data_IF_653795168690
#
_entry.id   IF_653795168690
#
_cell.length_a   1.000
_cell.length_b   1.000
_cell.length_c   1.000
_cell.angle_alpha   90.00
_cell.angle_beta   90.00
_cell.angle_gamma   90.00
#
_symmetry.space_group_name_H-M   'P 1'
#
loop_
_entity.id
_entity.type
_entity.pdbx_description
1 polymer ?
#
# COMPACT_ATOMS: atom_id res chain seq x y z
N UNK A 1 0.27 -4.89 5.68
CA UNK A 1 0.76 -5.21 4.31
C UNK A 1 0.45 -6.66 5.07
N UNK A 2 0.26 -7.40 3.63
CA UNK A 2 -0.68 -9.31 4.62
C UNK A 2 0.12 -10.66 3.90
N UNK A 3 1.22 -9.98 3.13
CA UNK A 3 1.74 -11.19 2.94
C UNK A 3 3.52 -11.30 2.78
N UNK A 4 4.15 -11.01 3.62
CA UNK A 4 5.59 -11.30 4.14
C UNK A 4 5.84 -12.50 4.04
N UNK A 5 7.18 -12.83 4.06
CA UNK A 5 7.39 -14.45 4.46
C UNK A 5 7.71 -14.08 6.11
N UNK A 6 7.73 -15.58 6.04
CA UNK A 6 8.02 -15.99 7.95
C UNK A 6 8.89 -15.71 8.24
N UNK A 7 10.13 -16.01 7.28
CA UNK A 7 11.52 -16.43 7.72
C UNK A 7 12.23 -17.63 7.95
N UNK A 8 11.08 -18.52 7.59
CA UNK A 8 11.77 -20.32 7.35
C UNK A 8 10.68 -20.84 5.86
N UNK A 9 11.00 -21.96 5.70
CA UNK A 9 10.88 -22.50 4.40
C UNK A 9 11.18 -24.24 4.77
N UNK A 10 10.13 -24.93 4.48
CA UNK A 10 10.11 -26.84 3.86
C UNK A 10 10.40 -26.87 2.60
N UNK A 11 11.07 -27.65 2.39
CA UNK A 11 11.76 -28.34 1.17
C UNK A 11 11.67 -29.83 1.17
N UNK A 12 10.77 -30.95 0.28
CA UNK A 12 10.43 -32.16 0.09
C UNK A 12 11.34 -33.08 -0.78
N UNK A 13 12.25 -33.25 0.05
CA UNK A 13 13.45 -34.39 -0.97
C UNK A 13 12.51 -35.82 -1.32
N UNK A 14 12.67 -36.06 -2.76
CA UNK A 14 12.22 -37.66 -3.18
C UNK A 14 12.96 -38.86 -2.10
N UNK A 15 14.20 -38.59 -1.78
CA UNK A 15 15.67 -39.58 -0.99
C UNK A 15 15.99 -38.48 0.20
N UNK A 16 16.12 -39.70 1.13
CA UNK A 16 16.41 -39.14 2.44
C UNK A 16 17.86 -39.05 2.42
N UNK A 17 18.21 -39.64 2.25
CA UNK A 17 19.91 -39.18 1.88
C UNK A 17 20.49 -38.15 1.45
N UNK A 18 19.90 -37.60 0.48
CA UNK A 18 20.05 -36.40 -0.19
C UNK A 18 19.47 -35.25 0.97
N UNK A 19 18.63 -35.25 1.90
CA UNK A 19 18.13 -34.43 2.41
C UNK A 19 18.94 -34.72 3.76
N UNK A 20 19.53 -35.70 4.32
CA UNK A 20 20.79 -35.29 4.92
C UNK A 20 21.83 -34.49 4.54
N UNK A 21 22.46 -35.11 3.52
CA UNK A 21 23.59 -34.03 3.04
C UNK A 21 23.59 -32.75 3.07
N UNK A 22 22.08 -32.65 2.43
CA UNK A 22 21.60 -31.03 2.49
C UNK A 22 21.35 -30.14 3.63
N UNK A 23 21.08 -30.62 4.81
CA UNK A 23 20.94 -30.35 6.31
C UNK A 23 22.45 -30.24 7.00
N UNK A 24 23.24 -31.42 7.21
CA UNK A 24 23.92 -31.10 7.27
C UNK A 24 25.31 -30.03 6.53
N UNK A 25 25.17 -29.94 4.76
CA UNK A 25 26.22 -29.29 4.14
C UNK A 25 25.77 -27.73 4.79
N UNK A 26 23.99 -27.24 4.45
CA UNK A 26 23.51 -26.17 4.80
C UNK A 26 23.71 -25.70 6.09
N UNK A 27 23.67 -26.37 7.16
CA UNK A 27 23.39 -25.56 8.68
C UNK A 27 24.79 -24.72 8.82
N UNK A 28 24.75 -23.42 9.65
CA UNK A 28 25.32 -22.56 9.83
C UNK A 28 25.94 -21.78 8.55
N UNK A 29 24.97 -22.12 7.44
CA UNK A 29 25.61 -21.37 6.22
C UNK A 29 25.51 -19.51 6.02
N UNK A 30 26.08 -18.82 6.02
CA UNK A 30 25.78 -17.42 6.36
C UNK A 30 25.56 -16.72 4.80
N UNK A 31 24.13 -16.67 4.91
CA UNK A 31 23.37 -16.09 3.64
C UNK A 31 22.29 -14.66 4.06
N UNK A 32 22.64 -13.29 2.95
CA UNK A 32 22.06 -12.29 2.89
C UNK A 32 21.63 -11.65 4.82
N UNK A 33 23.09 -11.94 4.90
CA UNK A 33 23.11 -11.24 6.64
C UNK A 33 22.70 -12.30 7.53
N UNK A 34 21.73 -13.08 7.51
CA UNK A 34 21.30 -14.30 8.51
C UNK A 34 22.07 -15.38 8.20
N UNK A 35 22.91 -16.48 9.34
CA UNK A 35 22.63 -17.97 9.51
C UNK A 35 21.40 -18.53 9.22
N UNK A 36 21.96 -19.21 7.91
CA UNK A 36 20.49 -20.48 7.95
C UNK A 36 21.30 -21.70 8.89
N UNK A 37 20.14 -21.82 9.14
CA UNK A 37 19.80 -23.05 10.28
C UNK A 37 18.93 -24.07 9.22
N UNK A 38 19.65 -25.31 9.21
CA UNK A 38 18.61 -26.09 8.79
C UNK A 38 18.80 -27.36 9.20
N UNK A 39 17.85 -28.13 9.38
CA UNK A 39 17.62 -29.66 10.48
C UNK A 39 16.74 -30.48 9.76
N UNK A 40 16.95 -31.71 9.56
CA UNK A 40 16.38 -32.70 9.32
C UNK A 40 15.09 -32.88 10.25
N UNK A 41 13.80 -32.81 9.69
CA UNK A 41 12.50 -32.96 10.73
C UNK A 41 11.99 -34.33 10.09
N UNK A 42 11.80 -35.24 11.70
CA UNK A 42 11.46 -36.63 11.21
C UNK A 42 9.71 -36.50 10.62
N UNK A 43 9.19 -37.62 10.23
CA UNK A 43 8.12 -37.66 9.57
C UNK A 43 6.83 -37.29 10.57
N UNK A 44 7.71 -37.79 11.95
CA UNK A 44 5.79 -37.93 13.08
C UNK A 44 6.15 -36.59 13.43
N UNK A 45 6.90 -35.49 13.19
CA UNK A 45 6.38 -33.88 13.44
C UNK A 45 6.30 -33.25 12.15
N UNK A 46 5.69 -33.72 11.15
CA UNK A 46 5.19 -32.67 10.53
C UNK A 46 3.73 -32.80 9.99
N UNK A 47 3.42 -31.81 9.80
CA UNK A 47 1.78 -31.80 10.04
C UNK A 47 1.61 -32.15 8.95
N UNK A 48 0.51 -33.13 8.65
CA UNK A 48 -0.29 -33.46 7.94
C UNK A 48 -0.21 -32.67 6.47
N UNK A 49 -0.73 -31.41 6.44
CA UNK A 49 -1.28 -30.46 5.75
C UNK A 49 -0.24 -29.29 5.65
N UNK A 50 0.73 -29.39 6.03
CA UNK A 50 1.92 -28.90 5.80
C UNK A 50 2.00 -28.33 4.23
N UNK A 51 2.24 -29.91 3.06
CA UNK A 51 2.09 -29.46 1.65
C UNK A 51 1.12 -29.10 1.13
N UNK A 52 0.25 -28.92 1.94
CA UNK A 52 -1.03 -29.23 1.06
C UNK A 52 -1.41 -27.65 1.08
N UNK A 53 -1.59 -27.57 -0.57
CA UNK A 53 -1.21 -26.23 -1.71
C UNK A 53 -0.24 -25.75 -2.27
N UNK A 54 1.00 -26.63 -1.86
CA UNK A 54 2.26 -25.80 -1.48
C UNK A 54 2.23 -26.11 -3.56
N UNK A 55 1.82 -26.33 -4.57
CA UNK A 55 1.90 -26.04 -6.10
C UNK A 55 1.36 -24.58 -6.24
N UNK A 56 0.60 -24.02 -5.76
CA UNK A 56 0.15 -22.94 -5.62
C UNK A 56 1.02 -21.43 -6.05
N UNK A 57 1.19 -20.86 -6.92
CA UNK A 57 1.92 -19.93 -6.55
C UNK A 57 1.16 -18.84 -6.33
N UNK A 58 1.92 -18.25 -5.06
CA UNK A 58 1.79 -16.88 -4.63
C UNK A 58 1.35 -15.61 -5.25
N UNK A 59 0.08 -15.32 -4.86
CA UNK A 59 -0.31 -14.08 -5.19
C UNK A 59 -0.44 -12.84 -4.40
N UNK A 60 -0.06 -11.97 -4.02
CA UNK A 60 0.26 -10.57 -3.14
C UNK A 60 -1.67 -10.48 -3.05
N UNK A 61 -2.48 -9.98 -1.69
CA UNK A 61 -3.38 -9.74 -1.72
C UNK A 61 -3.73 -8.51 -2.22
N UNK A 62 -4.53 -8.27 -3.20
CA UNK A 62 -4.82 -7.33 -3.86
C UNK A 62 -6.48 -6.37 -3.00
N UNK A 63 -6.36 -6.55 -2.04
CA UNK A 63 -7.87 -6.39 -0.90
C UNK A 63 -7.40 -4.46 -0.53
N UNK A 64 -5.72 -4.06 -0.56
CA UNK A 64 -5.77 -2.88 -0.43
C UNK A 64 -6.05 -1.90 -2.12
N UNK A 65 -5.31 -2.37 -3.21
CA UNK A 65 -5.48 -1.86 -4.09
C UNK A 65 -7.48 -1.84 -4.66
N UNK A 66 -8.40 -2.44 -4.25
CA UNK A 66 -9.71 -3.06 -4.43
C UNK A 66 -10.22 -1.70 -3.65
N UNK A 67 -10.04 -1.52 -2.20
CA UNK A 67 -9.76 -0.65 -1.08
C UNK A 67 -10.49 0.70 -2.07
N UNK A 68 -8.65 1.01 -2.69
CA UNK A 68 -8.39 2.45 -3.31
C UNK A 68 -9.38 2.41 -4.79
N UNK A 69 -9.51 2.01 -5.32
CA UNK A 69 -10.59 1.50 -6.05
C UNK A 69 -11.96 2.22 -5.85
N UNK A 70 -12.33 1.01 -4.60
CA UNK A 70 -13.62 1.62 -4.08
C UNK A 70 -13.49 3.03 -3.17
N UNK A 71 -12.60 3.52 -2.71
CA UNK A 71 -12.83 4.78 -2.58
C UNK A 71 -12.87 5.86 -3.39
N UNK A 72 -11.66 5.76 -4.43
CA UNK A 72 -11.82 6.58 -5.93
C UNK A 72 -12.74 6.25 -6.69
N UNK A 73 -13.77 5.77 -6.86
CA UNK A 73 -15.17 4.76 -7.97
C UNK A 73 -16.22 5.53 -7.11
N UNK A 74 -16.24 6.20 -6.20
CA UNK A 74 -17.27 7.39 -6.04
C UNK A 74 -17.58 8.13 -6.88
N UNK A 75 -18.53 8.26 -7.55
CA UNK A 75 -18.88 9.30 -8.42
C UNK A 75 -18.51 10.70 -8.33
N UNK A 76 -17.47 11.08 -8.77
CA UNK A 76 -17.11 12.74 -9.15
C UNK A 76 -18.10 13.45 -8.45
N UNK A 77 -19.07 13.56 -9.34
CA UNK A 77 -20.37 15.07 -9.12
C UNK A 77 -21.21 14.75 -7.73
N UNK A 78 -21.26 13.43 -7.68
CA UNK A 78 -22.18 13.54 -6.07
C UNK A 78 -21.12 13.67 -4.88
N UNK A 79 -19.73 13.56 -5.45
CA UNK A 79 -18.93 14.44 -4.32
C UNK A 79 -18.60 15.79 -4.19
N UNK A 80 -18.76 16.29 -5.18
CA UNK A 80 -18.60 17.93 -5.70
C UNK A 80 -19.67 18.48 -5.02
N UNK A 81 -21.14 18.08 -5.11
CA UNK A 81 -22.31 17.83 -4.52
C UNK A 81 -22.69 18.20 -2.78
N UNK A 82 -22.14 17.14 -3.02
CA UNK A 82 -22.15 17.15 -1.23
C UNK A 82 -20.76 18.15 -0.75
N UNK A 83 -19.18 18.21 -1.21
CA UNK A 83 -18.55 18.82 -0.62
C UNK A 83 -19.00 20.79 -0.93
N UNK A 84 -19.78 20.78 -1.69
CA UNK A 84 -20.38 22.53 -2.02
C UNK A 84 -21.46 22.60 -1.07
N UNK A 85 -22.20 21.40 -0.96
CA UNK A 85 -23.51 21.71 -0.25
C UNK A 85 -22.93 21.72 1.73
N UNK A 86 -21.71 20.92 1.72
CA UNK A 86 -21.21 21.03 3.38
C UNK A 86 -20.63 22.58 3.41
N UNK A 87 -19.92 23.05 2.55
CA UNK A 87 -18.93 23.87 2.61
C UNK A 87 -20.17 25.46 2.68
N UNK A 88 -21.08 25.16 1.76
CA UNK A 88 -21.91 26.35 2.27
C UNK A 88 -22.92 26.48 3.52
N UNK A 89 -23.20 25.49 4.05
CA UNK A 89 -23.64 25.23 5.35
C UNK A 89 -22.57 25.77 6.25
N UNK A 90 -21.56 25.17 6.28
CA UNK A 90 -20.24 25.95 6.88
C UNK A 90 -19.99 27.08 6.95
N UNK A 91 -19.53 27.58 5.60
CA UNK A 91 -19.61 29.05 5.81
C UNK A 91 -20.58 29.79 6.00
N UNK A 92 -21.98 29.79 5.99
CA UNK A 92 -23.40 30.30 7.01
C UNK A 92 -23.10 30.27 8.17
N UNK A 93 -22.23 28.80 8.76
CA UNK A 93 -22.20 29.40 10.27
C UNK A 93 -20.96 30.14 11.08
N UNK A 94 -20.16 29.95 9.93
CA UNK A 94 -18.97 31.03 10.42
C UNK A 94 -19.58 32.86 10.08
N UNK A 95 -20.15 32.96 9.25
CA UNK A 95 -20.33 34.06 8.98
C UNK A 95 -21.46 34.64 9.88
N UNK A 96 -22.34 33.62 10.61
CA UNK A 96 -23.17 34.03 11.54
C UNK A 96 -22.32 34.35 13.09
N UNK A 97 -21.57 33.59 13.01
CA UNK A 97 -20.42 33.72 14.75
C UNK A 97 -19.63 35.28 14.22
N UNK A 98 -19.22 35.05 13.04
CA UNK A 98 -18.51 36.77 12.99
C UNK A 98 -19.16 38.12 12.69
N UNK A 99 -20.74 38.37 12.40
CA UNK A 99 -21.41 38.73 12.96
C UNK A 99 -21.65 38.92 14.04
N UNK A 100 -21.60 37.96 14.70
CA UNK A 100 -22.18 37.88 16.26
C UNK A 100 -20.75 38.85 17.03
N UNK A 101 -19.31 38.44 16.12
CA UNK A 101 -18.33 39.10 16.73
C UNK A 101 -18.16 40.86 16.17
N UNK A 102 -19.35 41.27 15.44
CA UNK A 102 -19.37 42.52 15.06
C UNK A 102 -18.67 42.93 13.52
N UNK A 103 -17.90 41.88 12.94
CA UNK A 103 -17.16 41.72 11.96
C UNK A 103 -18.16 41.43 10.60
N UNK A 104 -18.22 42.08 10.00
CA UNK A 104 -19.36 42.12 8.72
C UNK A 104 -18.16 42.08 7.35
N UNK A 105 -18.16 40.70 6.58
CA UNK A 105 -17.53 40.50 5.87
C UNK A 105 -18.44 39.91 4.82
N UNK A 106 -18.36 40.70 3.58
CA UNK A 106 -18.22 40.17 2.41
C UNK A 106 -17.60 38.87 1.64
N UNK A 107 -18.02 38.02 1.19
CA UNK A 107 -16.94 36.46 0.76
C UNK A 107 -17.20 36.32 -0.53
N UNK A 108 -18.02 37.39 -1.38
CA UNK A 108 -18.25 37.20 -2.55
C UNK A 108 -16.80 36.88 -3.77
N UNK A 109 -15.47 37.26 -3.33
CA UNK A 109 -14.44 37.39 -3.73
C UNK A 109 -13.83 35.73 -3.53
N UNK A 110 -13.96 35.03 -2.35
CA UNK A 110 -13.19 33.79 -2.30
C UNK A 110 -13.89 32.56 -2.53
N UNK A 111 -15.00 32.77 -3.30
CA UNK A 111 -15.60 31.46 -4.11
C UNK A 111 -14.70 31.02 -5.04
N UNK A 112 -13.98 29.52 -4.91
CA UNK A 112 -12.87 29.41 -6.15
C UNK A 112 -14.16 28.68 -7.11
N UNK A 113 -13.71 29.78 -7.96
CA UNK A 113 -14.44 29.88 -9.44
C UNK A 113 -12.86 28.45 -9.69
N UNK A 114 -13.45 27.13 -10.37
CA UNK A 114 -12.84 26.24 -10.93
C UNK A 114 -11.62 26.79 -12.93
N UNK A 115 -11.14 27.48 -12.27
CA UNK A 115 -10.05 27.93 -13.31
C UNK A 115 -9.49 26.16 -13.86
N UNK A 116 -10.59 25.72 -14.20
CA UNK A 116 -9.62 24.55 -15.21
C UNK A 116 -10.12 25.28 -16.74
N UNK A 117 -9.00 25.70 -17.08
CA UNK A 117 -8.18 26.24 -18.57
C UNK A 117 -7.82 26.54 -18.52
N UNK A 118 -6.57 26.48 -19.47
CA UNK A 118 -5.14 26.55 -19.71
C UNK A 118 -4.01 26.27 -18.66
N UNK A 119 -3.55 25.00 -19.31
CA UNK A 119 -2.18 25.12 -18.76
C UNK A 119 -1.76 25.46 -19.52
N UNK A 120 -0.75 26.33 -18.84
CA UNK A 120 0.78 27.07 -18.72
C UNK A 120 1.90 25.64 -18.78
N UNK A 121 2.12 25.05 -19.85
CA UNK A 121 2.98 24.94 -20.32
C UNK A 121 4.05 25.14 -20.19
N UNK A 122 4.61 26.04 -18.71
CA UNK A 122 6.47 26.60 -18.72
C UNK A 122 6.66 24.77 -18.56
N UNK A 123 7.18 24.39 -19.61
CA UNK A 123 8.49 23.79 -19.52
C UNK A 123 9.69 24.18 -19.71
N UNK A 124 10.17 24.35 -18.88
CA UNK A 124 12.13 23.99 -18.64
C UNK A 124 11.90 22.97 -18.47
N UNK A 125 12.40 22.82 -19.58
CA UNK A 125 13.50 21.72 -19.76
C UNK A 125 15.37 22.52 -19.18
N UNK A 126 15.73 22.38 -17.53
CA UNK A 126 16.46 21.73 -17.47
C UNK A 126 17.54 21.01 -18.07
N UNK A 127 17.99 21.36 -19.11
CA UNK A 127 19.18 20.37 -18.89
C UNK A 127 20.55 20.48 -18.44
N UNK A 128 20.94 19.25 -17.69
CA UNK A 128 21.55 19.40 -16.36
C UNK A 128 22.32 18.31 -16.13
N UNK A 129 22.92 17.85 -17.07
CA UNK A 129 24.16 16.63 -16.95
C UNK A 129 24.68 16.71 -15.31
N UNK A 130 25.08 15.60 -14.79
CA UNK A 130 25.93 15.31 -13.78
C UNK A 130 26.42 14.03 -14.01
N UNK A 131 27.45 13.84 -14.23
CA UNK A 131 27.69 12.31 -13.88
C UNK A 131 28.52 12.26 -12.11
N UNK A 132 28.66 11.05 -11.52
CA UNK A 132 29.07 10.43 -10.45
C UNK A 132 28.05 10.22 -9.18
#
# INVERSE_FOLDING_TARGET
>A
QTGGSKGYAFIEFEYEAVAKVVAETMNNYLMFERLLKCQLVPSDKVHPDLYKGSERRFSKPKAHRVAIKRHNNLDVKDKEEKASTRFAKKNKARMEKLREMGIDVDFSSVVRTKLCSVILYFAYTFQGSRSN
#
